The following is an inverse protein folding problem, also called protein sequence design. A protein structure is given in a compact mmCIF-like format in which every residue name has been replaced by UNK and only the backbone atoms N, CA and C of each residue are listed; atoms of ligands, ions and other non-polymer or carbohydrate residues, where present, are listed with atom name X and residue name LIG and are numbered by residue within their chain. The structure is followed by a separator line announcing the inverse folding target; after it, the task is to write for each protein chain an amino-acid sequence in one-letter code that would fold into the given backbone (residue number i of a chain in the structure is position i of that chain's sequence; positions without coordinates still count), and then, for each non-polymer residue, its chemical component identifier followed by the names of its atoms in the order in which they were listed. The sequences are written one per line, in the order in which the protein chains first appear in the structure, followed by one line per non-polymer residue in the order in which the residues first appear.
data_IF_643996760326
#
_entry.id   IF_643996760326
#
_cell.length_a   1.000
_cell.length_b   1.000
_cell.length_c   1.000
_cell.angle_alpha   90.00
_cell.angle_beta   90.00
_cell.angle_gamma   90.00
#
_symmetry.space_group_name_H-M   'P 1'
#
loop_
_entity.id
_entity.type
_entity.pdbx_description
1 polymer ?
#
# COMPACT_ATOMS: atom_id res chain seq x y z
N UNK A 1 5.20 3.03 22.68
CA UNK A 1 4.54 3.42 21.71
C UNK A 1 4.44 4.49 20.50
N UNK A 2 5.18 5.66 21.01
CA UNK A 2 5.88 6.51 19.75
C UNK A 2 6.38 6.25 18.68
N UNK A 3 7.07 4.98 19.05
CA UNK A 3 7.72 4.26 17.49
C UNK A 3 6.99 3.68 16.57
N UNK A 4 6.08 2.90 17.58
CA UNK A 4 4.66 2.28 17.08
C UNK A 4 4.19 2.80 15.74
N UNK A 5 3.69 4.39 16.37
CA UNK A 5 3.44 5.27 14.65
C UNK A 5 4.59 4.94 13.30
N UNK A 6 5.49 5.16 13.25
CA UNK A 6 6.25 4.88 12.29
C UNK A 6 5.92 3.38 11.66
N UNK A 7 5.26 2.00 12.31
CA UNK A 7 5.33 0.97 11.56
C UNK A 7 4.23 0.85 10.61
N UNK A 8 3.51 2.07 10.34
CA UNK A 8 2.76 2.34 9.46
C UNK A 8 3.40 2.53 7.94
N UNK A 9 4.03 3.53 8.07
CA UNK A 9 4.10 4.42 6.68
C UNK A 9 5.73 3.13 6.50
N UNK A 10 6.89 2.96 7.56
CA UNK A 10 7.10 1.49 6.75
C UNK A 10 6.77 0.83 6.42
N UNK A 11 5.70 0.19 7.15
CA UNK A 11 5.55 -1.30 6.55
C UNK A 11 5.02 -0.91 4.53
N UNK A 12 4.05 -0.12 5.24
CA UNK A 12 3.01 0.88 3.73
C UNK A 12 4.07 0.74 2.29
N UNK A 13 5.64 1.78 2.68
CA UNK A 13 6.80 1.29 1.48
C UNK A 13 7.00 0.07 1.13
N UNK A 14 7.53 -0.70 2.29
CA UNK A 14 7.89 -2.00 2.31
C UNK A 14 6.98 -3.02 1.27
N UNK A 15 6.03 -2.81 1.88
CA UNK A 15 4.63 -3.48 0.70
C UNK A 15 4.70 -3.42 -0.67
N UNK A 16 4.56 -1.86 -1.28
CA UNK A 16 4.50 -1.55 -2.08
C UNK A 16 5.62 -1.74 -3.09
N UNK A 17 6.57 -1.54 -2.35
CA UNK A 17 8.04 -2.01 -3.18
C UNK A 17 7.84 -3.48 -3.32
N UNK A 18 7.55 -4.71 -2.76
CA UNK A 18 7.65 -5.82 -3.14
C UNK A 18 6.22 -6.06 -4.52
N UNK A 19 5.46 -5.20 -4.42
CA UNK A 19 4.12 -5.32 -5.42
C UNK A 19 4.81 -4.84 -6.87
N UNK A 20 5.79 -3.46 -6.29
CA UNK A 20 6.37 -2.79 -7.85
C UNK A 20 7.87 -4.26 -8.46
N UNK A 21 8.32 -4.11 -7.32
CA UNK A 21 9.53 -4.89 -7.94
C UNK A 21 9.07 -6.88 -8.47
N UNK A 22 7.93 -7.07 -7.78
CA UNK A 22 7.96 -8.35 -7.77
C UNK A 22 6.68 -8.57 -8.24
N UNK A 23 5.60 -8.41 -7.57
CA UNK A 23 3.89 -8.40 -8.54
C UNK A 23 4.10 -8.50 -9.71
N UNK A 24 4.25 -6.89 -10.23
CA UNK A 24 3.80 -6.48 -11.17
C UNK A 24 4.88 -7.10 -12.41
N UNK A 25 5.76 -6.96 -12.18
CA UNK A 25 6.91 -8.04 -13.87
C UNK A 25 6.37 -9.52 -13.41
N UNK A 26 5.63 -9.99 -12.69
CA UNK A 26 5.70 -11.39 -12.15
C UNK A 26 4.41 -11.49 -13.23
N UNK A 27 3.21 -10.60 -12.87
CA UNK A 27 2.27 -10.42 -13.78
C UNK A 27 2.28 -10.10 -15.47
N UNK A 28 2.77 -9.33 -15.77
CA UNK A 28 3.40 -9.36 -17.30
C UNK A 28 4.06 -10.32 -17.59
N UNK A 29 4.94 -11.07 -17.39
CA UNK A 29 5.77 -12.20 -17.33
C UNK A 29 4.92 -13.56 -17.58
N UNK A 30 3.73 -13.71 -16.79
CA UNK A 30 2.46 -14.67 -16.96
C UNK A 30 1.21 -14.48 -17.72
N UNK A 31 1.38 -13.50 -18.22
CA UNK A 31 -0.22 -12.89 -18.52
C UNK A 31 -0.45 -13.96 -19.55
N UNK A 32 0.03 -14.72 -20.22
CA UNK A 32 -0.82 -16.00 -21.05
C UNK A 32 -1.10 -16.64 -20.20
N UNK A 33 -0.68 -17.68 -19.15
CA UNK A 33 -0.83 -18.18 -18.25
C UNK A 33 -2.21 -17.44 -17.47
N UNK A 34 -2.16 -16.24 -17.00
CA UNK A 34 -3.03 -16.00 -16.40
C UNK A 34 -4.66 -15.66 -17.19
N UNK A 35 -4.20 -15.47 -18.34
CA UNK A 35 -5.70 -15.44 -19.39
C UNK A 35 -6.43 -16.49 -18.91
N UNK A 36 -5.93 -17.87 -19.44
CA UNK A 36 -6.11 -19.37 -19.17
C UNK A 36 -6.85 -19.62 -17.45
N UNK A 37 -6.06 -19.25 -16.50
CA UNK A 37 -6.25 -19.87 -15.23
C UNK A 37 -6.58 -19.10 -13.95
N UNK A 38 -6.82 -17.84 -14.67
CA UNK A 38 -6.68 -16.59 -13.22
C UNK A 38 -6.88 -15.26 -13.96
N UNK A 39 -8.24 -15.38 -14.89
CA UNK A 39 -8.76 -14.12 -15.76
C UNK A 39 -9.01 -13.12 -15.04
N UNK A 40 -10.06 -12.89 -13.80
CA UNK A 40 -10.06 -12.32 -12.81
C UNK A 40 -9.12 -11.62 -12.18
N UNK A 41 -7.67 -11.81 -12.04
CA UNK A 41 -6.62 -11.30 -11.71
C UNK A 41 -6.33 -10.52 -12.64
N UNK A 42 -6.16 -10.97 -13.69
CA UNK A 42 -5.52 -10.36 -14.84
C UNK A 42 -6.45 -9.19 -15.36
N UNK A 43 -7.68 -9.64 -15.07
CA UNK A 43 -8.78 -8.04 -15.70
C UNK A 43 -8.93 -7.29 -14.54
N UNK A 44 -8.50 -7.26 -13.82
CA UNK A 44 -8.34 -6.57 -12.61
C UNK A 44 -6.97 -5.74 -12.63
N UNK A 45 -5.85 -6.11 -13.38
CA UNK A 45 -4.45 -5.08 -13.13
C UNK A 45 -4.46 -5.19 -14.61
N UNK A 46 -5.31 -5.42 -15.73
CA UNK A 46 -4.95 -5.15 -17.06
C UNK A 46 -4.15 -4.12 -17.39
N UNK A 47 -4.52 -2.91 -17.28
CA UNK A 47 -4.15 -1.13 -17.14
C UNK A 47 -3.27 -0.72 -16.33
N UNK A 48 -2.96 -1.40 -15.55
CA UNK A 48 -2.17 -1.02 -14.61
C UNK A 48 -0.65 -0.69 -15.45
N UNK A 49 0.10 0.52 -15.32
CA UNK A 49 1.26 0.92 -15.42
C UNK A 49 1.73 0.69 -14.44
N UNK A 50 3.36 0.86 -14.29
CA UNK A 50 4.35 0.76 -13.27
C UNK A 50 4.52 2.32 -12.42
N UNK A 51 4.16 3.09 -13.78
CA UNK A 51 4.11 4.84 -13.39
C UNK A 51 3.12 5.23 -12.88
N UNK A 52 2.10 4.65 -13.24
CA UNK A 52 0.31 5.09 -12.63
C UNK A 52 0.45 4.40 -11.37
N UNK A 53 0.73 3.10 -10.88
CA UNK A 53 0.72 2.57 -9.96
C UNK A 53 1.79 3.25 -9.05
N UNK A 54 3.10 3.91 -9.68
CA UNK A 54 3.70 4.10 -8.43
C UNK A 54 3.66 5.63 -8.03
N UNK A 55 3.02 6.37 -8.50
CA UNK A 55 2.10 7.66 -8.41
C UNK A 55 1.21 7.47 -7.46
N UNK A 56 0.19 6.43 -7.57
CA UNK A 56 -0.91 6.26 -6.78
C UNK A 56 -0.25 6.22 -5.05
N UNK A 57 0.77 5.37 -5.36
CA UNK A 57 1.45 4.75 -4.14
C UNK A 57 1.73 5.95 -3.52
N UNK A 58 2.54 6.61 -4.13
CA UNK A 58 3.25 7.97 -3.55
C UNK A 58 2.70 9.10 -2.98
N UNK A 59 1.17 9.16 -3.42
CA UNK A 59 0.60 9.91 -3.08
C UNK A 59 -0.11 9.57 -1.79
N UNK A 60 -0.26 8.16 -2.05
CA UNK A 60 -1.40 7.35 -0.53
C UNK A 60 -0.24 7.68 0.77
N UNK A 61 1.06 7.33 0.26
CA UNK A 61 2.40 7.24 1.11
C UNK A 61 2.66 8.70 2.13
N UNK A 62 2.33 9.80 1.21
CA UNK A 62 2.22 10.87 1.78
C UNK A 62 1.04 11.33 3.05
N UNK A 63 -0.06 10.86 2.57
CA UNK A 63 -1.02 10.76 3.09
C UNK A 63 -1.10 9.82 4.69
N UNK A 64 -0.34 9.00 4.83
CA UNK A 64 -0.25 7.23 5.58
C UNK A 64 1.09 8.45 6.48
N UNK A 65 2.33 9.09 6.00
CA UNK A 65 3.61 9.48 6.71
C UNK A 65 2.40 11.05 7.30
N UNK A 66 1.97 11.92 6.41
CA UNK A 66 1.50 13.22 7.37
C UNK A 66 0.81 12.20 8.56
N UNK A 67 -0.11 11.47 8.01
CA UNK A 67 -1.27 10.99 9.77
C UNK A 67 -0.23 10.79 10.49
N UNK A 68 0.62 10.11 10.26
CA UNK A 68 1.91 9.20 11.49
C UNK A 68 2.78 10.55 12.11
N UNK A 69 3.03 11.47 10.86
CA UNK A 69 3.85 12.31 11.52
C UNK A 69 3.08 13.35 12.59
N UNK A 70 1.48 13.74 12.21
CA UNK A 70 0.96 14.89 13.12
C UNK A 70 0.38 14.00 14.36
N UNK A 71 0.31 12.70 14.31
CA UNK A 71 -0.23 11.75 15.99
C UNK A 71 0.91 11.91 16.50
N UNK A 72 2.17 11.83 16.48
CA UNK A 72 3.82 11.75 16.86
C UNK A 72 3.62 13.06 17.64
N UNK A 73 3.34 14.35 16.40
CA UNK A 73 3.45 15.84 16.91
C UNK A 73 2.16 16.36 18.06
N UNK A 74 1.22 15.84 17.58
CA UNK A 74 -0.08 16.94 18.45
C UNK A 74 -0.45 15.63 19.20
N UNK A 75 -0.47 14.67 19.45
CA UNK A 75 -0.60 13.62 20.47
C UNK A 75 -2.31 13.35 20.91
N UNK A 76 -3.01 14.21 19.87
CA UNK A 76 -4.72 14.09 19.97
C UNK A 76 -4.88 12.47 19.69
N UNK A 77 -6.36 12.15 20.83
CA UNK A 77 -7.29 11.01 20.67
C UNK A 77 -7.59 11.29 19.38
N UNK A 78 -8.03 11.74 19.26
CA UNK A 78 -8.79 11.36 17.48
C UNK A 78 -7.85 11.58 15.95
N UNK A 79 -6.20 12.02 16.41
CA UNK A 79 -5.43 11.68 15.52
C UNK A 79 -5.08 10.37 15.43
N UNK A 80 -5.04 9.81 16.89
CA UNK A 80 -4.65 8.24 17.00
C UNK A 80 -5.91 7.20 16.24
N UNK A 81 -6.93 7.71 16.54
CA UNK A 81 -7.81 7.31 16.22
C UNK A 81 -7.69 6.99 14.46
N UNK A 82 -7.37 8.04 13.60
CA UNK A 82 -7.25 8.02 12.48
C UNK A 82 -5.92 7.22 12.29
N UNK A 83 -4.93 7.28 12.98
CA UNK A 83 -3.77 6.72 12.15
C UNK A 83 -3.76 5.12 12.92
N UNK A 84 -4.85 4.47 13.74
CA UNK A 84 -5.07 3.58 13.84
C UNK A 84 -5.99 2.63 13.24
N UNK A 85 -7.12 3.64 12.78
CA UNK A 85 -8.12 3.30 11.74
C UNK A 85 -7.56 2.82 10.54
N UNK A 86 -6.65 3.63 9.76
CA UNK A 86 -5.49 3.62 8.44
C UNK A 86 -4.96 2.24 8.97
N UNK A 87 -3.98 1.63 9.69
CA UNK A 87 -3.10 0.79 9.80
C UNK A 87 -4.07 -0.13 9.70
N UNK A 88 -5.33 -0.48 10.80
CA UNK A 88 -6.12 -1.91 10.61
C UNK A 88 -6.69 -2.01 9.53
N UNK A 89 -7.08 -0.94 7.98
CA UNK A 89 -7.51 -1.09 6.91
C UNK A 89 -6.26 -1.30 5.98
N UNK A 90 -4.78 -1.09 6.29
CA UNK A 90 -3.54 -1.12 5.25
C UNK A 90 -3.35 -2.94 5.81
N UNK A 91 -3.21 -3.39 7.20
CA UNK A 91 -3.62 -4.65 7.58
C UNK A 91 -4.47 -5.83 6.94
N UNK A 92 -5.17 -5.38 6.77
CA UNK A 92 -6.91 -6.03 5.84
C UNK A 92 -6.09 -6.45 4.52
N UNK A 93 -5.76 -5.27 3.94
CA UNK A 93 -5.80 -5.11 2.21
C UNK A 93 -4.04 -5.48 2.28
N UNK A 94 -3.05 -6.41 3.25
CA UNK A 94 -2.50 -7.40 2.83
C UNK A 94 -2.48 -9.07 3.08
N UNK A 95 -3.64 -9.03 3.43
CA UNK A 95 -3.70 -10.37 3.24
C UNK A 95 -5.43 -10.57 2.07
#
# INVERSE_FOLDING_TARGET
MKDIIWLFPLLFIFHYLEEIIGFIPWLQRNEQLLAKKATVILKAHKDLSTEGFALAVAEQFVVVFFVSFFAIIYRTRFLYLIWMGGFIAFDLHLV
#
